data_IF_189702518471
#
_entry.id   IF_189702518471
#
_cell.length_a   1.000
_cell.length_b   1.000
_cell.length_c   1.000
_cell.angle_alpha   90.00
_cell.angle_beta   90.00
_cell.angle_gamma   90.00
#
_symmetry.space_group_name_H-M   'P 1'
#
loop_
_entity.id
_entity.type
_entity.pdbx_description
1 polymer ?
#
# COMPACT_ATOMS: atom_id res chain seq x y z
N UNK A 1 -0.77 -0.66 -16.42
CA UNK A 1 -0.86 -2.71 -15.92
C UNK A 1 -3.01 -2.72 -14.90
N UNK A 2 -3.50 -3.98 -15.84
CA UNK A 2 -4.82 -3.87 -14.65
C UNK A 2 -4.12 -4.09 -13.51
N UNK A 3 -5.07 -4.00 -12.62
CA UNK A 3 -5.63 -5.44 -11.46
C UNK A 3 -6.63 -5.14 -10.73
N UNK A 4 -7.24 -5.76 -9.85
CA UNK A 4 -8.05 -6.20 -8.67
C UNK A 4 -7.63 -5.87 -7.81
N UNK A 5 -9.03 -4.98 -6.84
CA UNK A 5 -8.20 -5.41 -5.38
C UNK A 5 -9.84 -5.50 -4.42
N UNK A 6 -10.08 -6.28 -3.62
CA UNK A 6 -10.99 -6.52 -2.65
C UNK A 6 -10.97 -6.07 -1.28
N UNK A 7 -11.57 -4.90 -1.31
CA UNK A 7 -11.01 -4.67 0.07
C UNK A 7 -12.49 -4.97 1.19
N UNK A 8 -12.26 -5.94 2.42
CA UNK A 8 -13.21 -6.39 3.01
C UNK A 8 -13.62 -5.23 4.15
N UNK A 9 -12.77 -4.31 4.58
CA UNK A 9 -12.97 -3.60 5.54
C UNK A 9 -11.40 -2.26 5.44
N UNK A 10 -12.12 -0.99 5.60
CA UNK A 10 -11.21 0.08 5.56
C UNK A 10 -11.01 0.36 7.22
N UNK A 11 -9.57 0.38 7.13
CA UNK A 11 -8.80 0.45 8.32
C UNK A 11 -9.32 2.29 8.76
N UNK A 12 -9.29 2.51 10.10
CA UNK A 12 -10.10 3.73 10.47
C UNK A 12 -9.03 4.80 10.89
N UNK A 13 -9.05 5.95 11.47
CA UNK A 13 -8.43 7.15 11.15
C UNK A 13 -7.17 6.63 12.80
N UNK A 14 -7.97 6.24 13.61
CA UNK A 14 -7.34 5.87 15.12
C UNK A 14 -6.54 4.72 14.30
N UNK A 15 -6.88 3.58 13.57
CA UNK A 15 -5.97 2.29 13.61
C UNK A 15 -4.40 3.49 13.23
N UNK A 16 -5.22 3.92 11.93
CA UNK A 16 -3.76 4.68 11.41
C UNK A 16 -2.90 5.39 12.42
N UNK A 17 -3.16 6.31 13.51
CA UNK A 17 -2.65 6.77 13.98
C UNK A 17 -1.82 5.61 14.87
N UNK A 18 -2.48 5.04 15.64
CA UNK A 18 -1.40 3.71 16.02
C UNK A 18 -0.35 2.96 15.42
N UNK A 19 -0.72 3.01 13.88
CA UNK A 19 0.69 2.37 12.96
C UNK A 19 1.44 3.40 12.65
N UNK A 20 1.06 4.36 13.07
CA UNK A 20 2.15 6.18 12.64
C UNK A 20 3.14 5.85 13.90
N UNK A 21 2.19 6.02 15.35
CA UNK A 21 3.00 5.63 16.26
C UNK A 21 3.82 4.62 16.41
N UNK A 22 3.50 3.68 15.85
CA UNK A 22 4.68 2.68 16.32
C UNK A 22 5.82 2.45 15.25
N UNK A 23 5.26 2.99 14.13
CA UNK A 23 6.47 3.27 13.19
C UNK A 23 7.66 4.88 13.69
N UNK A 24 7.42 5.31 14.57
CA UNK A 24 7.82 6.36 15.58
C UNK A 24 8.41 6.07 16.60
N UNK A 25 8.14 4.90 17.54
CA UNK A 25 8.54 4.70 18.33
C UNK A 25 9.41 3.52 18.37
N UNK A 26 8.94 2.60 17.04
CA UNK A 26 9.75 0.77 17.19
C UNK A 26 9.87 1.03 16.06
N UNK A 27 9.83 1.66 14.82
CA UNK A 27 10.72 1.49 13.49
C UNK A 27 10.24 0.89 12.71
N UNK A 28 9.91 0.31 11.88
CA UNK A 28 9.83 -0.04 10.14
C UNK A 28 9.46 -1.67 10.64
N UNK A 29 9.97 -2.26 11.10
CA UNK A 29 10.05 -3.62 11.59
C UNK A 29 8.59 -4.10 12.56
N UNK A 30 8.78 -3.46 13.25
CA UNK A 30 7.49 -3.76 14.05
C UNK A 30 6.46 -3.36 13.60
N UNK A 31 6.51 -2.24 13.00
CA UNK A 31 5.00 -2.09 11.62
C UNK A 31 5.08 -2.83 10.92
N UNK A 32 6.06 -3.83 10.32
CA UNK A 32 5.77 -4.98 9.35
C UNK A 32 5.51 -6.29 10.22
N UNK A 33 5.36 -6.19 11.08
CA UNK A 33 4.62 -7.34 12.25
C UNK A 33 3.93 -7.09 12.39
N UNK A 34 3.20 -6.36 12.76
CA UNK A 34 1.67 -5.58 13.09
C UNK A 34 0.77 -5.54 11.61
N UNK A 35 1.08 -5.21 10.81
CA UNK A 35 0.52 -5.09 9.31
C UNK A 35 0.68 -6.67 8.87
N UNK A 36 1.23 -7.46 9.03
CA UNK A 36 1.52 -8.76 8.84
C UNK A 36 -0.15 -9.90 9.24
N UNK A 37 -0.63 -9.12 10.53
CA UNK A 37 -1.45 -9.80 11.34
C UNK A 37 -3.34 -8.71 10.73
N UNK A 38 -2.78 -7.86 10.23
CA UNK A 38 -4.19 -7.34 9.91
C UNK A 38 -4.83 -7.84 8.45
N UNK A 39 -5.93 -8.01 8.12
CA UNK A 39 -6.43 -8.51 7.05
C UNK A 39 -7.83 -7.68 6.73
N UNK A 40 -7.81 -7.04 6.03
CA UNK A 40 -8.48 -5.59 5.21
C UNK A 40 -8.92 -6.30 3.51
N UNK A 41 -8.15 -7.78 3.07
CA UNK A 41 -8.83 -7.95 1.86
C UNK A 41 -7.57 -8.38 1.50
N UNK A 42 -8.08 -8.44 0.08
CA UNK A 42 -6.91 -8.85 -0.95
C UNK A 42 -6.84 -7.81 -2.27
N UNK A 43 -5.21 -8.18 -2.54
CA UNK A 43 -4.63 -7.22 -4.07
C UNK A 43 -4.17 -8.64 -4.88
N UNK A 44 -5.02 -8.47 -5.80
CA UNK A 44 -4.48 -9.10 -7.22
C UNK A 44 -3.84 -8.32 -8.31
N UNK A 45 -2.81 -9.23 -8.68
CA UNK A 45 -2.19 -9.09 -10.18
C UNK A 45 -3.32 -9.77 -10.84
N UNK A 46 -3.78 -9.12 -11.55
CA UNK A 46 -4.61 -10.53 -12.95
C UNK A 46 -4.33 -11.37 -12.37
N UNK A 47 -2.95 -11.79 -12.58
CA UNK A 47 -1.88 -13.51 -13.08
C UNK A 47 -1.88 -14.06 -11.95
N UNK A 48 -1.46 -13.49 -10.64
CA UNK A 48 -1.03 -14.43 -9.60
C UNK A 48 -1.72 -13.70 -8.06
N UNK A 49 -1.35 -15.37 -7.63
CA UNK A 49 -1.98 -15.58 -5.83
C UNK A 49 -1.41 -13.69 -5.28
N UNK A 50 -2.69 -13.21 -4.91
CA UNK A 50 -2.72 -11.61 -4.23
C UNK A 50 -2.49 -11.82 -2.84
N UNK A 51 -1.63 -10.39 -2.28
CA UNK A 51 -1.54 -10.23 -1.51
C UNK A 51 -2.52 -9.97 -0.24
N UNK A 52 -2.66 -10.46 0.47
CA UNK A 52 -2.87 -9.42 1.83
C UNK A 52 -3.28 -7.83 2.13
N UNK A 53 -4.50 -7.46 1.62
CA UNK A 53 -4.56 -6.03 2.55
C UNK A 53 -3.80 -5.53 3.91
N UNK A 54 -3.39 -5.17 4.07
CA UNK A 54 -2.80 -5.04 5.44
C UNK A 54 -3.64 -3.55 5.97
N UNK A 55 -3.56 -2.22 4.89
CA UNK A 55 -3.79 -0.96 5.35
C UNK A 55 -4.83 -0.92 4.10
N UNK A 56 -6.37 -0.35 4.11
CA UNK A 56 -6.99 -0.13 2.93
C UNK A 56 -7.67 1.32 3.84
N UNK A 57 -7.51 2.69 3.44
CA UNK A 57 -8.05 4.15 4.03
C UNK A 57 -8.88 4.30 2.75
N UNK A 58 -10.00 4.42 3.10
CA UNK A 58 -11.04 5.39 2.05
C UNK A 58 -11.11 7.24 2.34
N UNK A 59 -10.78 8.14 1.44
CA UNK A 59 -11.01 9.38 1.65
C UNK A 59 -11.87 9.85 0.37
N UNK A 60 -12.48 11.04 0.70
CA UNK A 60 -13.19 11.81 -0.49
C UNK A 60 -12.62 12.72 -0.61
N UNK A 61 -12.39 13.12 -2.16
CA UNK A 61 -11.87 14.19 -2.40
C UNK A 61 -12.74 14.70 -3.70
N UNK A 62 -13.33 15.80 -3.35
CA UNK A 62 -14.66 16.26 -3.86
C UNK A 62 -15.69 15.30 -4.64
N UNK A 63 -15.92 15.38 -5.89
CA UNK A 63 -16.21 14.03 -6.44
C UNK A 63 -15.70 12.70 -6.59
N UNK A 64 -14.12 13.02 -6.24
CA UNK A 64 -13.41 11.19 -6.59
C UNK A 64 -13.22 11.09 -4.95
N UNK A 65 -13.40 9.65 -5.15
CA UNK A 65 -12.92 8.56 -4.15
C UNK A 65 -11.37 8.19 -4.21
N UNK A 66 -10.20 8.63 -3.07
CA UNK A 66 -9.28 8.16 -2.78
C UNK A 66 -9.15 7.01 -2.16
N UNK A 67 -8.44 5.71 -2.36
CA UNK A 67 -8.05 4.58 -2.03
C UNK A 67 -6.68 4.54 -1.76
N UNK A 68 -6.67 4.53 -0.44
CA UNK A 68 -4.88 3.91 -0.60
C UNK A 68 -4.53 2.75 0.49
N UNK A 69 -4.15 1.59 -0.01
CA UNK A 69 -3.87 0.42 0.31
C UNK A 69 -2.19 0.51 0.69
N UNK A 70 -1.87 -0.55 1.82
CA UNK A 70 -0.55 -1.19 2.13
C UNK A 70 -1.26 -2.50 2.20
N UNK A 71 0.38 -2.99 2.10
CA UNK A 71 0.50 -4.57 2.25
C UNK A 71 2.07 -4.91 2.92
N UNK A 72 1.62 -6.11 3.70
CA UNK A 72 3.25 -5.97 4.95
C UNK A 72 3.98 -6.79 4.16
N UNK A 73 3.81 -7.17 2.56
CA UNK A 73 5.21 -7.87 2.03
C UNK A 73 5.00 -7.50 0.68
N UNK A 74 6.31 -7.32 0.01
CA UNK A 74 6.40 -7.27 -0.96
C UNK A 74 5.62 -7.84 -2.07
N UNK A 75 5.08 -6.56 -3.58
CA UNK A 75 3.81 -7.68 -4.03
C UNK A 75 4.76 -8.44 -5.28
N UNK A 76 4.78 -9.88 -5.72
CA UNK A 76 5.04 -10.46 -6.68
C UNK A 76 5.53 -9.84 -7.83
N UNK A 77 5.25 -8.86 -8.34
CA UNK A 77 5.52 -8.34 -9.18
C UNK A 77 7.25 -7.91 -9.18
N UNK A 78 7.87 -8.01 -7.83
CA UNK A 78 9.43 -7.91 -7.87
C UNK A 78 10.37 -8.67 -8.67
N UNK A 79 9.66 -10.28 -9.23
CA UNK A 79 10.16 -10.94 -10.01
C UNK A 79 10.31 -10.38 -11.63
N UNK A 80 9.46 -9.28 -12.05
CA UNK A 80 10.00 -8.91 -13.04
C UNK A 80 11.17 -7.73 -13.07
N UNK A 81 11.71 -7.54 -12.13
CA UNK A 81 12.69 -6.43 -12.33
C UNK A 81 14.48 -7.07 -11.02
N UNK A 82 14.23 -8.01 -10.94
CA UNK A 82 15.44 -8.63 -10.70
C UNK A 82 15.78 -9.07 -9.31
N UNK A 83 16.90 -10.37 -8.96
CA UNK A 83 17.41 -10.94 -8.14
C UNK A 83 17.91 -10.64 -6.92
N UNK A 84 17.24 -9.69 -6.15
CA UNK A 84 17.66 -9.35 -4.81
C UNK A 84 16.07 -9.46 -3.72
N UNK A 85 16.47 -10.06 -2.80
CA UNK A 85 15.58 -10.20 -1.74
C UNK A 85 15.73 -8.70 -0.81
N UNK A 86 14.65 -7.49 -1.04
CA UNK A 86 15.15 -6.13 -0.63
C UNK A 86 13.97 -6.02 0.65
N UNK A 87 14.82 -6.72 1.62
CA UNK A 87 14.81 -6.55 2.99
C UNK A 87 14.19 -5.08 3.18
N UNK A 88 15.04 -4.40 2.78
CA UNK A 88 14.49 -3.17 3.52
C UNK A 88 12.88 -2.01 2.80
N UNK A 89 13.16 -2.64 1.68
CA UNK A 89 11.12 -2.29 1.40
C UNK A 89 10.33 -3.02 1.41
N UNK A 90 9.69 -3.90 2.49
CA UNK A 90 9.36 -4.67 2.46
C UNK A 90 7.81 -4.76 2.35
N UNK A 91 6.93 -3.53 2.19
CA UNK A 91 5.66 -3.09 1.76
C UNK A 91 5.59 -3.07 0.40
N UNK A 92 4.30 -2.97 -0.02
CA UNK A 92 3.56 -2.84 -0.81
C UNK A 92 3.07 -1.64 -0.86
N UNK A 93 2.99 -0.52 -1.22
CA UNK A 93 1.92 0.63 -1.98
C UNK A 93 1.02 0.75 -3.02
N UNK A 94 0.16 1.17 -2.84
CA UNK A 94 -1.00 1.86 -3.66
C UNK A 94 -1.87 2.54 -3.70
N UNK A 95 -2.18 4.01 -4.01
CA UNK A 95 -2.92 4.91 -4.57
C UNK A 95 -4.10 4.37 -5.65
N UNK A 96 -5.47 4.44 -5.51
CA UNK A 96 -6.46 4.92 -6.39
C UNK A 96 -6.94 5.93 -5.95
N UNK A 97 -7.12 6.30 -7.39
CA UNK A 97 -8.28 7.23 -7.57
C UNK A 97 -9.05 6.85 -8.49
N UNK A 98 -10.74 6.84 -7.95
CA UNK A 98 -11.57 6.58 -8.80
C UNK A 98 -12.56 7.45 -8.50
N UNK A 99 -13.00 8.40 -9.97
CA UNK A 99 -13.78 9.11 -10.19
C UNK A 99 -15.20 8.71 -10.36
N UNK A 100 -15.88 9.94 -10.44
CA UNK A 100 -17.22 9.76 -10.18
C UNK A 100 -18.05 8.55 -11.01
N UNK A 101 -17.51 8.26 -12.09
CA UNK A 101 -18.18 7.35 -13.14
C UNK A 101 -17.58 5.54 -12.55
N UNK A 102 -16.78 5.67 -11.21
CA UNK A 102 -16.30 4.66 -10.69
C UNK A 102 -14.60 4.08 -11.50
N UNK A 103 -14.60 4.64 -12.71
CA UNK A 103 -13.38 4.49 -13.11
C UNK A 103 -12.15 4.92 -12.33
N UNK A 104 -11.15 3.77 -12.14
CA UNK A 104 -9.95 4.28 -11.36
C UNK A 104 -8.70 4.31 -12.34
N UNK A 105 -7.77 5.02 -11.61
CA UNK A 105 -6.36 4.96 -12.19
C UNK A 105 -5.68 5.34 -10.99
N UNK A 106 -4.55 4.74 -10.75
CA UNK A 106 -3.51 4.50 -9.45
C UNK A 106 -2.05 4.56 -9.98
N UNK A 107 -1.41 4.31 -8.53
CA UNK A 107 0.31 4.63 -8.82
C UNK A 107 0.57 3.34 -7.63
N UNK A 108 1.53 2.39 -8.29
CA UNK A 108 2.09 1.52 -7.73
C UNK A 108 3.36 1.55 -6.88
N UNK A 109 3.79 1.33 -5.87
CA UNK A 109 5.30 0.70 -5.70
C UNK A 109 5.29 -0.45 -4.79
N UNK A 110 5.92 -1.69 -5.85
CA UNK A 110 6.10 -2.64 -5.68
C UNK A 110 6.67 -3.13 -4.14
N UNK A 111 7.43 -2.48 -4.09
CA UNK A 111 9.04 -2.59 -2.81
C UNK A 111 8.70 -0.94 -2.23
N UNK A 112 8.13 -0.66 -1.11
CA UNK A 112 8.24 0.56 -0.40
C UNK A 112 8.77 0.61 1.19
N UNK A 113 9.19 1.43 1.53
CA UNK A 113 9.75 1.71 3.08
C UNK A 113 8.34 2.92 3.43
N UNK A 114 8.72 2.53 4.73
CA UNK A 114 7.86 3.29 5.31
C UNK A 114 8.79 3.75 6.81
N UNK A 115 8.55 5.02 7.12
CA UNK A 115 9.31 5.21 7.99
C UNK A 115 9.17 6.70 8.88
N UNK A 116 9.37 6.87 10.02
CA UNK A 116 9.44 8.05 10.46
C UNK A 116 10.63 9.21 10.21
N UNK A 117 10.46 10.17 9.86
CA UNK A 117 11.98 11.12 9.54
C UNK A 117 11.96 11.68 10.98
N UNK A 118 12.61 11.83 12.21
CA UNK A 118 12.33 12.18 13.50
C UNK A 118 13.26 13.95 13.31
N UNK A 119 13.92 14.00 12.07
CA UNK A 119 14.49 15.41 12.04
C UNK A 119 13.60 16.12 11.50
N UNK A 120 12.63 15.82 10.19
CA UNK A 120 11.73 16.30 9.64
C UNK A 120 10.46 16.01 10.83
N UNK A 121 10.22 15.69 10.90
CA UNK A 121 8.84 15.13 12.21
C UNK A 121 7.69 15.06 11.32
N UNK A 122 8.32 14.17 9.82
CA UNK A 122 7.30 13.76 9.20
C UNK A 122 7.33 12.29 9.11
N UNK A 123 6.35 11.35 8.23
CA UNK A 123 6.45 10.47 7.77
C UNK A 123 6.45 10.15 6.36
N UNK A 124 7.94 9.29 6.06
CA UNK A 124 8.07 9.47 4.47
C UNK A 124 7.57 7.79 4.21
N UNK A 125 7.20 7.67 2.37
CA UNK A 125 6.98 6.35 2.16
C UNK A 125 7.99 6.52 0.90
N UNK A 126 9.24 5.41 0.67
CA UNK A 126 9.81 5.79 -0.42
C UNK A 126 9.68 4.38 -1.31
N UNK A 127 9.88 4.88 -2.51
CA UNK A 127 10.03 3.49 -3.10
C UNK A 127 11.00 3.01 -3.99
N UNK A 128 11.42 1.91 -3.84
CA UNK A 128 12.49 1.23 -4.42
C UNK A 128 13.03 1.56 -5.48
N UNK A 129 14.12 2.29 -5.74
CA UNK A 129 14.41 2.49 -7.05
C UNK A 129 13.86 3.66 -7.76
N UNK A 130 12.99 4.28 -6.61
CA UNK A 130 12.18 5.50 -7.10
C UNK A 130 11.12 5.10 -8.37
N UNK A 131 10.60 3.89 -8.20
CA UNK A 131 9.79 3.74 -9.63
C UNK A 131 8.71 3.41 -9.39
N UNK A 132 7.73 3.90 -10.01
CA UNK A 132 6.07 4.21 -9.86
C UNK A 132 5.33 3.39 -11.17
N UNK A 133 4.54 1.86 -10.64
CA UNK A 133 3.74 1.31 -11.88
C UNK A 133 2.86 2.49 -12.11
N UNK A 134 2.15 2.95 -13.50
CA UNK A 134 0.76 2.72 -13.62
C UNK A 134 0.11 2.40 -13.88
N UNK A 135 -0.94 2.80 -12.77
CA UNK A 135 -2.17 1.48 -12.97
C UNK A 135 -3.26 1.86 -13.52
N UNK A 136 -3.91 1.37 -14.20
CA UNK A 136 -4.80 1.88 -15.36
C UNK A 136 -5.59 0.66 -15.55
N UNK A 137 -7.24 0.98 -15.18
CA UNK A 137 -8.64 0.31 -15.37
C UNK A 137 -8.30 -0.34 -13.65
N UNK A 138 -8.50 0.52 -12.40
CA UNK A 138 -8.76 -0.08 -11.27
C UNK A 138 -10.03 -0.46 -10.75
N UNK A 139 -10.55 -1.38 -10.84
CA UNK A 139 -11.99 -2.18 -10.26
C UNK A 139 -11.72 -2.49 -8.77
N UNK A 140 -12.64 -1.59 -7.88
CA UNK A 140 -12.93 -2.30 -6.73
C UNK A 140 -13.91 -3.16 -7.17
N UNK A 141 -13.34 -4.62 -6.56
CA UNK A 141 -14.49 -5.61 -6.24
C UNK A 141 -15.13 -6.06 -4.65
#
# INVERSE_FOLDING_TARGET
MSFNFRVTQYTTDEELQNFAQLVKDKGTDALRRTLEKEDKGRINPVTSTGNQIAVARKRQQGADTIITIVTARNMPFVELYRNGRTTDYPFGFLQVKLDASGKGTGQIMAAAKIRFDKKKGQYEIESYGNQYIKATNVRPQ
#
